data_IF_214139158324
#
_entry.id   IF_214139158324
#
_cell.length_a   1.000
_cell.length_b   1.000
_cell.length_c   1.000
_cell.angle_alpha   90.00
_cell.angle_beta   90.00
_cell.angle_gamma   90.00
#
_symmetry.space_group_name_H-M   'P 1'
#
loop_
_entity.id
_entity.type
_entity.pdbx_description
1 polymer ?
#
# COMPACT_ATOMS: atom_id res chain seq x y z
N UNK A 1 7.34 -17.03 1.17
CA UNK A 1 7.73 -15.67 0.52
C UNK A 1 6.21 -15.03 0.55
N UNK A 2 6.03 -14.00 1.37
CA UNK A 2 4.36 -13.84 1.35
C UNK A 2 3.93 -13.08 -0.08
N UNK A 3 3.05 -12.85 -1.14
CA UNK A 3 2.36 -11.92 -1.69
C UNK A 3 2.00 -11.00 -1.39
N UNK A 4 2.49 -9.59 -1.39
CA UNK A 4 2.32 -8.68 -0.95
C UNK A 4 1.58 -7.24 -2.01
N UNK A 5 0.27 -7.01 -1.64
CA UNK A 5 0.06 -5.54 -2.36
C UNK A 5 0.37 -4.33 -1.76
N UNK A 6 0.50 -3.36 -2.34
CA UNK A 6 1.01 -2.16 -1.91
C UNK A 6 -0.06 -1.16 -2.05
N UNK A 7 -0.58 0.02 -1.44
CA UNK A 7 -1.27 0.86 -2.00
C UNK A 7 -0.82 1.82 -1.18
N UNK A 8 -0.36 2.81 -2.39
CA UNK A 8 0.49 4.42 -1.77
C UNK A 8 -0.05 5.44 -2.21
N UNK A 9 0.19 6.81 -1.32
CA UNK A 9 -0.29 8.08 -1.37
C UNK A 9 0.17 8.28 -3.30
N UNK A 10 -0.64 8.56 -4.18
CA UNK A 10 -0.44 8.75 -5.47
C UNK A 10 0.35 10.38 -5.75
N UNK A 11 -0.62 11.35 -4.50
CA UNK A 11 0.16 12.48 -4.34
C UNK A 11 1.48 12.60 -3.77
N UNK A 12 1.52 12.09 -3.01
CA UNK A 12 2.79 12.00 -2.10
C UNK A 12 4.03 11.76 -2.70
N UNK A 13 3.70 10.45 -3.56
CA UNK A 13 4.66 9.89 -4.84
C UNK A 13 4.65 11.03 -5.58
N UNK A 14 4.24 11.61 -6.31
CA UNK A 14 4.03 12.41 -7.50
C UNK A 14 5.00 13.92 -6.85
N UNK A 15 5.21 13.89 -5.87
CA UNK A 15 5.15 15.63 -5.35
C UNK A 15 6.60 15.31 -4.26
N UNK A 16 7.17 13.91 -3.22
CA UNK A 16 8.03 13.62 -2.94
C UNK A 16 9.26 13.57 -3.93
N UNK A 17 10.42 14.20 -3.35
CA UNK A 17 12.13 13.27 -4.14
C UNK A 17 12.62 12.43 -3.23
N UNK A 18 12.32 12.09 -2.33
CA UNK A 18 12.73 11.57 -0.96
C UNK A 18 12.80 9.76 -1.32
N UNK A 19 12.17 9.51 -1.91
CA UNK A 19 11.49 7.91 -2.61
C UNK A 19 11.34 7.80 -4.40
N UNK A 20 12.33 8.34 -4.51
CA UNK A 20 12.46 8.01 -6.63
C UNK A 20 11.95 6.74 -6.93
N UNK A 21 11.09 6.21 -7.72
CA UNK A 21 10.43 4.53 -7.99
C UNK A 21 10.29 3.85 -6.64
N UNK A 22 9.60 4.99 -5.67
CA UNK A 22 9.23 3.99 -4.56
C UNK A 22 9.97 3.18 -3.68
N UNK A 23 11.70 3.30 -3.81
CA UNK A 23 12.52 2.02 -4.05
C UNK A 23 12.41 1.78 -2.53
N UNK A 24 12.35 2.66 -1.37
CA UNK A 24 12.01 2.70 0.16
C UNK A 24 10.86 1.34 0.08
N UNK A 25 9.87 1.10 -0.63
CA UNK A 25 8.94 -0.28 -0.63
C UNK A 25 9.54 -1.65 -0.77
N UNK A 26 10.24 -1.30 -2.07
CA UNK A 26 10.73 -2.50 -2.53
C UNK A 26 11.75 -3.31 -1.77
N UNK A 27 12.68 -2.04 -1.48
CA UNK A 27 13.91 -2.63 -0.79
C UNK A 27 13.45 -3.21 0.89
N UNK A 28 12.57 -2.79 0.91
CA UNK A 28 12.13 -3.05 2.98
C UNK A 28 11.29 -4.90 2.41
N UNK A 29 10.57 -4.89 1.21
CA UNK A 29 9.80 -6.25 1.06
C UNK A 29 11.22 -7.45 0.76
N UNK A 30 11.67 -6.94 -0.37
CA UNK A 30 13.24 -7.97 -0.66
C UNK A 30 14.35 -8.05 0.46
N UNK A 31 14.23 -7.59 1.36
CA UNK A 31 15.26 -7.56 3.09
C UNK A 31 14.47 -8.43 3.68
N UNK A 32 12.98 -7.77 3.44
CA UNK A 32 12.29 -8.09 5.06
C UNK A 32 12.43 -7.47 5.79
N UNK A 33 13.07 -6.01 5.42
CA UNK A 33 12.71 -5.50 6.96
C UNK A 33 11.58 -4.43 7.09
N UNK A 34 11.24 -3.93 8.17
CA UNK A 34 10.24 -3.01 8.41
C UNK A 34 8.88 -3.78 8.78
N UNK A 35 8.17 -3.33 8.29
CA UNK A 35 6.84 -3.72 8.37
C UNK A 35 6.40 -5.13 7.54
N UNK A 36 7.45 -5.66 6.86
CA UNK A 36 7.43 -6.66 6.05
C UNK A 36 8.02 -8.09 7.45
N UNK A 37 8.79 -8.01 8.12
CA UNK A 37 9.33 -9.26 9.03
C UNK A 37 9.81 -10.58 7.86
N UNK A 38 9.76 -10.41 6.98
CA UNK A 38 10.27 -11.65 6.45
C UNK A 38 10.48 -11.35 4.61
N UNK A 39 11.36 -11.51 3.62
CA UNK A 39 11.01 -11.33 1.99
C UNK A 39 9.76 -11.59 1.53
N UNK A 40 8.78 -10.73 0.91
CA UNK A 40 7.71 -10.52 0.20
C UNK A 40 7.51 -10.18 -1.20
N UNK A 41 7.31 -10.93 -2.28
CA UNK A 41 7.39 -10.43 -3.51
C UNK A 41 5.93 -9.58 -3.55
N UNK A 42 6.43 -8.50 -4.29
CA UNK A 42 5.37 -7.68 -4.14
C UNK A 42 4.67 -7.72 -5.58
N UNK A 43 3.51 -8.03 -5.95
CA UNK A 43 2.38 -8.35 -6.97
C UNK A 43 1.72 -7.28 -7.58
N UNK A 44 1.35 -6.45 -6.93
CA UNK A 44 1.01 -4.54 -7.17
C UNK A 44 1.68 -3.42 -6.60
N UNK A 45 1.21 -2.83 -6.97
CA UNK A 45 1.06 -1.13 -6.25
C UNK A 45 0.40 -0.60 -6.69
N UNK A 46 -0.82 -0.19 -5.99
CA UNK A 46 -1.91 0.86 -6.39
C UNK A 46 -1.39 2.22 -5.84
N UNK A 47 -1.51 3.11 -6.65
CA UNK A 47 -1.55 4.62 -6.58
C UNK A 47 -3.44 4.95 -6.13
N UNK A 48 -2.99 5.50 -4.70
CA UNK A 48 -4.60 6.42 -4.92
C UNK A 48 -4.24 7.67 -5.10
N UNK A 49 -5.36 8.28 -6.04
CA UNK A 49 -5.61 9.24 -6.96
C UNK A 49 -6.69 9.86 -6.17
N UNK A 50 -6.19 11.18 -5.76
CA UNK A 50 -6.85 12.72 -4.88
C UNK A 50 -8.78 12.62 -5.68
N UNK A 51 -9.53 12.65 -4.93
CA UNK A 51 -9.87 12.21 -3.62
C UNK A 51 -9.73 10.56 -2.27
N UNK A 52 -9.57 10.11 -3.67
CA UNK A 52 -9.43 8.10 -2.93
C UNK A 52 -10.37 7.51 -3.46
N UNK A 53 -11.35 8.14 -4.24
CA UNK A 53 -12.55 7.61 -4.48
C UNK A 53 -12.11 5.98 -5.02
N UNK A 54 -11.02 5.91 -6.19
CA UNK A 54 -10.72 4.69 -6.68
C UNK A 54 -9.66 3.65 -5.83
N UNK A 55 -9.28 4.16 -4.69
CA UNK A 55 -8.64 3.27 -4.03
C UNK A 55 -9.02 1.96 -3.89
N UNK A 56 -9.77 1.70 -3.50
CA UNK A 56 -10.39 0.31 -3.21
C UNK A 56 -11.05 -0.38 -4.59
N UNK A 57 -11.84 -0.02 -5.67
CA UNK A 57 -12.00 -0.76 -6.76
C UNK A 57 -10.73 -1.21 -7.64
N UNK A 58 -9.74 0.08 -7.59
CA UNK A 58 -8.27 -0.68 -8.15
C UNK A 58 -7.70 -1.47 -7.70
N UNK A 59 -7.83 -1.92 -6.11
CA UNK A 59 -7.48 -2.45 -5.59
C UNK A 59 -7.89 -4.15 -6.07
N UNK A 60 -9.45 -4.14 -6.03
CA UNK A 60 -10.34 -5.07 -6.49
C UNK A 60 -9.95 -5.60 -7.26
N UNK A 61 -9.41 -4.82 -8.60
CA UNK A 61 -9.15 -4.77 -9.94
C UNK A 61 -7.80 -5.38 -10.21
N UNK A 62 -7.21 -5.15 -9.58
CA UNK A 62 -5.34 -5.64 -9.69
C UNK A 62 -5.92 -6.72 -9.18
N UNK A 63 -6.51 -7.62 -8.01
CA UNK A 63 -6.74 -8.54 -7.45
C UNK A 63 -7.24 -9.54 -8.84
N UNK A 64 -8.73 -9.01 -9.57
CA UNK A 64 -9.17 -9.75 -10.45
C UNK A 64 -8.51 -9.78 -11.68
N UNK A 65 -7.58 -8.57 -11.65
CA UNK A 65 -7.14 -8.78 -13.77
C UNK A 65 -5.90 -9.62 -12.90
N UNK A 66 -4.73 -9.59 -12.51
CA UNK A 66 -3.18 -10.20 -11.93
C UNK A 66 -3.59 -12.05 -12.22
N UNK A 67 -5.02 -12.37 -11.79
CA UNK A 67 -5.34 -13.34 -11.31
C UNK A 67 -4.65 -14.06 -9.76
N UNK A 68 -4.07 -12.91 -9.18
CA UNK A 68 -3.14 -13.18 -7.75
C UNK A 68 -4.13 -12.94 -6.95
N UNK A 69 -4.57 -13.58 -5.45
CA UNK A 69 -4.93 -13.26 -4.69
C UNK A 69 -3.44 -12.47 -3.63
N UNK A 70 -3.53 -11.38 -3.47
CA UNK A 70 -2.39 -11.65 -2.21
C UNK A 70 -2.50 -12.06 -0.87
N UNK A 71 -1.71 -12.33 0.08
CA UNK A 71 -1.71 -12.83 1.66
C UNK A 71 -1.98 -11.68 2.28
N UNK A 72 -1.46 -10.41 1.69
CA UNK A 72 -1.85 -9.42 2.81
C UNK A 72 -1.69 -7.74 1.69
N UNK A 73 -2.45 -6.97 2.18
CA UNK A 73 -2.19 -5.59 1.77
C UNK A 73 -2.11 -4.51 2.89
N UNK A 74 -0.69 -4.16 2.34
CA UNK A 74 0.09 -2.93 2.65
C UNK A 74 -0.36 -1.68 2.45
N UNK A 75 -0.58 -0.82 3.58
CA UNK A 75 -0.90 0.91 3.14
C UNK A 75 0.40 1.56 2.78
N UNK A 76 1.10 2.04 2.07
CA UNK A 76 2.89 2.19 2.19
C UNK A 76 2.89 3.53 3.35
N UNK A 77 4.08 3.35 3.88
CA UNK A 77 4.49 4.47 5.17
C UNK A 77 4.19 5.95 4.76
N UNK A 78 4.41 6.67 3.40
CA UNK A 78 3.84 7.45 3.05
C UNK A 78 2.25 7.70 2.61
N UNK A 79 1.53 7.13 2.87
CA UNK A 79 -0.05 6.87 2.94
C UNK A 79 0.08 6.96 4.47
N UNK A 80 -0.55 5.95 4.71
CA UNK A 80 -0.35 5.58 6.76
C UNK A 80 0.64 6.13 7.21
N UNK A 81 1.54 6.82 7.36
CA UNK A 81 2.13 7.93 8.74
C UNK A 81 2.51 9.37 7.95
N UNK A 82 2.11 9.53 6.88
CA UNK A 82 2.58 10.99 6.34
C UNK A 82 1.87 12.15 7.58
N UNK A 83 2.52 13.52 7.19
CA UNK A 83 2.71 14.32 7.90
C UNK A 83 3.05 15.75 7.38
N UNK A 84 1.59 16.64 6.92
CA UNK A 84 0.13 16.51 7.70
C UNK A 84 -0.38 15.15 7.15
N UNK A 85 -1.84 14.43 7.59
CA UNK A 85 -2.00 13.78 7.49
C UNK A 85 -3.49 13.93 5.84
N UNK A 86 -3.99 12.79 5.53
CA UNK A 86 -4.68 12.80 4.39
C UNK A 86 -6.00 13.82 4.61
N UNK A 87 -6.18 14.90 3.87
CA UNK A 87 -7.47 15.31 4.44
C UNK A 87 -8.69 14.99 3.76
N UNK A 88 -8.85 13.83 3.11
CA UNK A 88 -10.16 13.53 2.26
C UNK A 88 -10.49 11.69 3.20
N UNK A 89 -9.59 11.23 4.15
CA UNK A 89 -9.88 9.93 4.30
C UNK A 89 -8.60 9.95 5.44
N UNK A 90 -9.48 8.70 6.42
CA UNK A 90 -8.85 8.22 7.21
C UNK A 90 -8.40 6.69 7.28
N UNK A 91 -7.04 6.63 7.08
CA UNK A 91 -6.30 5.44 7.03
C UNK A 91 -7.02 4.28 7.43
N UNK A 92 -7.55 4.34 8.98
CA UNK A 92 -7.90 3.07 9.77
C UNK A 92 -9.16 2.91 8.67
N UNK A 93 -9.98 3.20 8.43
CA UNK A 93 -11.25 3.57 7.81
C UNK A 93 -11.00 2.58 6.32
N UNK A 94 -10.22 3.43 5.92
CA UNK A 94 -9.99 2.57 4.51
C UNK A 94 -9.33 1.30 4.70
N UNK A 95 -8.58 1.06 5.59
CA UNK A 95 -7.77 -0.05 5.66
C UNK A 95 -9.34 -1.24 6.44
N UNK A 96 -10.10 -0.61 7.03
CA UNK A 96 -11.33 -1.65 7.70
C UNK A 96 -12.30 -1.77 6.27
N UNK A 97 -12.41 -0.66 5.45
CA UNK A 97 -12.94 -1.11 3.95
C UNK A 97 -12.49 -2.19 3.07
N UNK A 98 -11.27 -1.45 3.01
CA UNK A 98 -10.33 -2.74 2.19
C UNK A 98 -10.50 -3.95 2.95
N UNK A 99 -10.23 -4.30 3.80
CA UNK A 99 -10.54 -5.78 4.15
C UNK A 99 -11.85 -6.10 4.35
N UNK A 100 -13.09 -5.50 4.57
CA UNK A 100 -14.37 -5.91 4.52
C UNK A 100 -14.89 -6.53 3.18
N UNK A 101 -13.96 -5.96 1.73
CA UNK A 101 -14.15 -6.17 0.23
C UNK A 101 -13.86 -6.73 -0.08
N UNK A 102 -12.57 -7.06 0.39
CA UNK A 102 -11.27 -8.12 -0.28
C UNK A 102 -10.91 -9.67 0.77
N UNK A 103 -11.32 -9.56 2.14
CA UNK A 103 -11.11 -10.32 3.19
C UNK A 103 -9.65 -10.43 3.29
N UNK A 104 -8.52 -10.11 2.75
CA UNK A 104 -7.75 -9.86 3.07
C UNK A 104 -7.21 -9.02 4.45
N UNK A 105 -6.10 -9.30 5.15
CA UNK A 105 -5.49 -8.03 6.32
C UNK A 105 -5.01 -6.89 5.48
N UNK A 106 -5.28 -6.11 6.13
CA UNK A 106 -4.93 -5.00 5.93
C UNK A 106 -3.51 -4.03 6.99
N UNK A 107 -2.18 -3.74 6.53
CA UNK A 107 -1.37 -3.63 7.88
C UNK A 107 -0.89 -2.08 7.55
N UNK A 108 -0.48 -1.17 8.23
CA UNK A 108 0.05 -0.02 8.08
C UNK A 108 1.12 0.10 8.30
N UNK A 109 1.82 0.69 6.91
CA UNK A 109 3.32 1.07 6.93
C UNK A 109 4.20 -0.08 5.95
N UNK A 110 5.03 0.34 5.39
CA UNK A 110 6.06 -0.38 4.90
C UNK A 110 7.75 -0.72 5.53
N UNK A 111 7.97 0.51 5.56
CA UNK A 111 9.15 0.64 5.86
C UNK A 111 9.47 1.76 6.86
N UNK A 112 10.40 2.04 7.49
CA UNK A 112 10.35 2.70 8.82
C UNK A 112 11.57 3.75 9.09
N UNK A 113 12.17 4.08 7.94
CA UNK A 113 13.21 4.82 6.96
C UNK A 113 12.91 5.95 6.39
#
# INVERSE_FOLDING_TARGET
MKKVMIVGCGHYMSTGTACPGDWKCFKAANLGEGKFGEKAEIMSFVRCDCPGRTVVPNVMTAIKLSGVTPDEIKLSSCMALAKPDCPTLNMQELAGILKAKTGIEVTMGTHEY
#
